data_IF_317136221761
#
_entry.id   IF_317136221761
#
_cell.length_a   1.000
_cell.length_b   1.000
_cell.length_c   1.000
_cell.angle_alpha   90.00
_cell.angle_beta   90.00
_cell.angle_gamma   90.00
#
_symmetry.space_group_name_H-M   'P 1'
#
loop_
_entity.id
_entity.type
_entity.pdbx_description
1 polymer ?
#
# COMPACT_ATOMS: atom_id res chain seq x y z
N UNK A 1 -20.40 19.28 -0.53
CA UNK A 1 -19.67 19.25 0.71
C UNK A 1 -18.03 19.18 0.25
N UNK A 2 -16.99 19.95 0.73
CA UNK A 2 -16.14 20.06 -0.20
C UNK A 2 -14.92 19.36 0.63
N UNK A 3 -14.05 18.52 -0.41
CA UNK A 3 -12.92 17.72 0.19
C UNK A 3 -13.39 16.19 0.74
N UNK A 4 -15.00 16.01 0.24
CA UNK A 4 -15.05 14.53 0.07
C UNK A 4 -15.28 13.87 -0.83
N UNK A 5 -14.02 12.53 -0.65
CA UNK A 5 -13.92 11.66 -1.87
C UNK A 5 -14.58 11.07 -2.28
N UNK A 6 -14.92 10.85 -3.46
CA UNK A 6 -16.68 9.97 -4.07
C UNK A 6 -15.66 9.44 -5.49
N UNK A 7 -16.07 8.06 -5.25
CA UNK A 7 -16.06 7.23 -7.00
C UNK A 7 -17.12 8.01 -7.79
N UNK A 8 -16.24 7.88 -9.31
CA UNK A 8 -16.85 8.81 -10.34
C UNK A 8 -17.19 7.38 -11.24
N UNK A 9 -17.60 7.77 -12.17
CA UNK A 9 -18.31 7.23 -13.09
C UNK A 9 -17.72 7.30 -14.58
N UNK A 10 -17.24 8.03 -14.58
CA UNK A 10 -16.22 8.73 -16.34
C UNK A 10 -14.66 9.18 -15.76
N UNK A 11 -13.72 9.34 -16.62
CA UNK A 11 -12.71 10.01 -17.03
C UNK A 11 -12.76 10.93 -17.34
N UNK A 12 -13.27 12.04 -17.35
CA UNK A 12 -13.69 13.15 -17.47
C UNK A 12 -14.49 13.81 -16.05
N UNK A 13 -13.60 14.69 -15.78
CA UNK A 13 -13.99 15.41 -14.58
C UNK A 13 -15.24 16.11 -14.68
N UNK A 14 -16.07 16.19 -14.16
CA UNK A 14 -17.75 17.23 -13.30
C UNK A 14 -17.16 18.31 -13.14
N UNK A 15 -18.02 19.47 -13.37
CA UNK A 15 -17.68 20.76 -12.96
C UNK A 15 -17.79 20.99 -11.56
N UNK A 16 -16.69 21.79 -10.59
CA UNK A 16 -15.97 22.05 -9.72
C UNK A 16 -15.88 21.15 -9.04
N UNK A 17 -15.22 20.17 -9.58
CA UNK A 17 -13.93 18.72 -9.06
C UNK A 17 -13.00 18.67 -9.82
N UNK A 18 -11.79 17.78 -8.40
CA UNK A 18 -10.64 17.91 -9.29
C UNK A 18 -10.64 16.30 -9.07
N UNK A 19 -9.27 15.33 -9.32
CA UNK A 19 -8.77 14.17 -9.18
C UNK A 19 -8.36 14.22 -7.65
N UNK A 20 -8.27 12.96 -7.06
CA UNK A 20 -7.71 12.64 -5.70
C UNK A 20 -6.42 12.25 -5.88
N UNK A 21 -5.44 12.64 -6.45
CA UNK A 21 -4.26 12.24 -7.18
C UNK A 21 -3.21 13.33 -7.05
N UNK A 22 -3.02 14.12 -5.65
CA UNK A 22 -1.96 15.02 -5.09
C UNK A 22 -1.67 16.26 -5.41
N UNK A 23 -2.71 16.54 -6.85
CA UNK A 23 -2.27 17.95 -7.51
C UNK A 23 -2.32 18.81 -6.62
N UNK A 24 -1.77 19.87 -6.87
CA UNK A 24 -2.32 21.49 -6.14
C UNK A 24 -3.57 22.04 -6.46
N UNK A 25 -4.48 22.15 -5.50
CA UNK A 25 -5.19 22.47 -6.00
C UNK A 25 -5.04 24.81 -5.66
N UNK A 26 -5.53 25.34 -6.71
CA UNK A 26 -4.78 27.00 -6.07
C UNK A 26 -6.36 27.70 -5.62
N UNK A 27 -6.16 28.75 -4.30
CA UNK A 27 -7.51 29.33 -4.02
C UNK A 27 -7.97 30.40 -5.02
N UNK A 28 -7.32 30.78 -5.57
CA UNK A 28 -7.62 31.68 -7.04
C UNK A 28 -8.78 31.02 -7.58
N UNK A 29 -8.55 29.53 -8.16
CA UNK A 29 -9.21 28.78 -8.61
C UNK A 29 -10.88 28.12 -7.77
N UNK A 30 -10.13 28.07 -6.66
CA UNK A 30 -11.26 27.16 -5.80
C UNK A 30 -11.15 28.18 -4.44
N UNK A 31 -11.96 29.31 -4.38
CA UNK A 31 -12.75 30.32 -2.93
C UNK A 31 -13.47 29.01 -2.28
N UNK A 32 -13.92 28.50 -2.68
CA UNK A 32 -14.59 27.65 -1.27
C UNK A 32 -13.80 26.75 -0.63
N UNK A 33 -12.97 26.17 -1.46
CA UNK A 33 -11.59 25.81 -0.99
C UNK A 33 -10.64 26.48 0.24
N UNK A 34 -11.02 27.74 0.09
CA UNK A 34 -10.19 28.49 0.70
C UNK A 34 -10.87 29.30 2.11
N UNK A 35 -12.14 29.42 2.16
CA UNK A 35 -13.11 29.50 3.00
C UNK A 35 -12.63 28.56 3.74
N UNK A 36 -12.97 27.11 3.50
CA UNK A 36 -12.65 26.25 4.62
C UNK A 36 -11.71 26.03 5.18
N UNK A 37 -10.43 26.59 4.16
CA UNK A 37 -8.96 26.23 5.02
C UNK A 37 -8.78 27.37 5.80
N UNK A 38 -9.45 28.63 5.60
CA UNK A 38 -9.28 29.79 6.55
C UNK A 38 -9.74 29.56 7.96
N UNK A 39 -10.97 28.50 7.45
CA UNK A 39 -12.25 28.10 8.98
C UNK A 39 -11.89 27.43 9.94
N UNK A 40 -9.98 27.03 9.40
CA UNK A 40 -9.70 25.56 10.45
C UNK A 40 -10.59 24.01 10.28
N UNK A 41 -11.43 23.83 8.88
CA UNK A 41 -11.89 23.17 8.56
C UNK A 41 -11.32 21.66 8.27
N UNK A 42 -9.91 21.87 8.00
CA UNK A 42 -9.19 20.64 7.55
C UNK A 42 -8.09 19.94 8.59
N UNK A 43 -8.94 20.35 10.36
CA UNK A 43 -7.75 20.01 11.91
C UNK A 43 -8.11 18.54 11.04
N UNK A 44 -6.73 18.28 12.12
CA UNK A 44 -5.79 16.68 11.91
C UNK A 44 -5.69 16.31 10.61
N UNK A 45 -6.21 16.80 9.39
CA UNK A 45 -5.98 16.33 7.77
C UNK A 45 -5.37 17.24 7.32
N UNK A 46 -4.03 18.21 8.10
CA UNK A 46 -3.48 18.89 6.99
C UNK A 46 -2.06 17.96 7.72
N UNK A 47 -0.94 18.36 6.60
CA UNK A 47 0.42 17.84 6.87
C UNK A 47 0.66 19.52 7.00
N UNK A 48 2.39 19.36 7.60
CA UNK A 48 3.36 20.72 7.46
C UNK A 48 3.55 21.13 6.21
N UNK A 49 3.83 22.50 5.44
CA UNK A 49 3.53 22.62 4.03
C UNK A 49 5.09 22.28 3.81
N UNK A 50 6.40 21.97 4.56
CA UNK A 50 7.35 21.38 4.10
C UNK A 50 7.79 20.15 4.69
N UNK A 51 6.53 19.42 4.68
CA UNK A 51 6.83 18.04 4.78
C UNK A 51 7.28 17.27 4.31
N UNK A 52 8.66 16.40 4.65
CA UNK A 52 9.32 15.56 3.07
C UNK A 52 8.71 14.17 2.32
N UNK A 53 9.10 13.94 1.52
CA UNK A 53 8.46 12.44 0.88
C UNK A 53 8.18 11.70 1.65
N UNK A 54 8.95 11.29 2.76
CA UNK A 54 8.54 9.76 3.16
C UNK A 54 7.04 10.26 4.15
N UNK A 55 7.03 11.68 4.97
CA UNK A 55 5.85 11.80 5.49
C UNK A 55 4.89 12.21 4.74
N UNK A 56 4.86 12.62 3.35
CA UNK A 56 3.57 12.51 2.54
C UNK A 56 3.54 11.31 2.25
N UNK A 57 4.48 10.04 1.53
CA UNK A 57 3.94 9.11 1.24
C UNK A 57 3.48 7.98 2.59
N UNK A 58 3.80 8.69 3.83
CA UNK A 58 3.00 7.78 4.80
C UNK A 58 1.91 8.30 5.34
N UNK A 59 1.33 9.33 4.47
CA UNK A 59 -0.05 10.18 4.96
C UNK A 59 -0.68 10.58 3.71
N UNK A 60 -0.62 9.62 2.58
CA UNK A 60 -1.67 10.08 1.33
C UNK A 60 -3.20 10.35 1.20
N UNK A 61 -4.21 9.96 2.91
CA UNK A 61 -4.96 10.66 2.77
C UNK A 61 -5.16 12.69 3.25
N UNK A 62 -3.89 12.73 3.43
CA UNK A 62 -4.00 14.21 4.34
C UNK A 62 -3.82 15.38 2.57
N UNK A 63 -4.21 16.10 3.43
CA UNK A 63 -4.06 17.61 2.47
C UNK A 63 -2.75 18.56 3.13
N UNK A 64 -1.95 19.50 2.50
CA UNK A 64 -1.02 19.91 2.57
C UNK A 64 -0.63 21.50 1.84
N UNK A 65 -0.54 22.06 2.79
CA UNK A 65 -0.22 23.64 2.17
C UNK A 65 0.77 23.96 1.37
N UNK A 66 0.84 24.60 -0.07
CA UNK A 66 1.77 24.44 -0.48
C UNK A 66 3.35 25.50 0.26
N UNK A 67 2.83 26.31 0.81
CA UNK A 67 3.86 27.33 1.12
C UNK A 67 3.92 27.68 3.02
N UNK A 68 4.41 28.21 3.63
CA UNK A 68 3.88 28.79 4.63
C UNK A 68 2.75 29.28 4.66
N UNK A 69 2.84 30.50 3.77
CA UNK A 69 1.67 31.62 3.27
C UNK A 69 1.23 30.96 2.34
N UNK A 70 -0.05 29.85 2.27
CA UNK A 70 -0.26 29.28 1.23
C UNK A 70 -1.37 29.89 -0.06
N UNK A 71 -0.58 29.85 -0.74
CA UNK A 71 -1.85 30.20 -2.45
C UNK A 71 -2.58 28.80 -2.91
N UNK A 72 -2.20 27.62 -2.22
CA UNK A 72 -3.45 26.38 -2.07
C UNK A 72 -3.19 25.50 -1.83
N UNK A 73 -3.74 24.47 -1.78
CA UNK A 73 -3.49 22.95 -0.98
C UNK A 73 -3.13 21.92 -1.86
N UNK A 74 -2.15 21.15 -1.90
CA UNK A 74 -2.06 20.05 -2.27
C UNK A 74 -3.33 18.87 -1.75
N UNK A 75 -4.39 18.74 -2.88
CA UNK A 75 -4.69 17.22 -2.47
C UNK A 75 -4.96 15.82 -1.78
N UNK A 76 -5.31 15.21 -1.27
CA UNK A 76 -5.07 14.01 -1.10
C UNK A 76 -4.44 13.17 -2.31
N UNK A 77 -3.80 12.21 -2.10
CA UNK A 77 -3.38 11.26 -3.10
C UNK A 77 -3.82 9.81 -2.91
N UNK A 78 -5.22 9.87 -3.68
CA UNK A 78 -5.96 8.38 -2.92
C UNK A 78 -6.03 7.44 -4.29
N UNK A 79 -4.94 7.85 -5.20
CA UNK A 79 -4.84 6.98 -6.36
C UNK A 79 -4.29 5.25 -6.44
N UNK A 80 -5.03 4.34 -6.67
CA UNK A 80 -4.42 3.38 -6.15
C UNK A 80 -4.59 2.72 -4.78
N UNK A 81 -5.84 3.41 -3.61
CA UNK A 81 -5.48 3.38 -2.25
C UNK A 81 -6.80 2.58 -1.52
N UNK A 82 -6.50 1.52 -1.29
CA UNK A 82 -7.65 0.79 -0.63
C UNK A 82 -8.56 1.51 1.04
N UNK A 83 -9.80 1.72 0.45
CA UNK A 83 -10.39 3.02 1.58
C UNK A 83 -10.53 1.96 3.17
N UNK A 84 -9.73 2.77 4.13
CA UNK A 84 -10.90 2.00 5.41
C UNK A 84 -10.87 2.48 6.61
N UNK A 85 -11.95 2.27 6.55
CA UNK A 85 -13.22 3.77 8.02
C UNK A 85 -11.80 3.54 9.27
N UNK A 86 -11.57 4.97 9.96
CA UNK A 86 -11.29 5.80 10.62
C UNK A 86 -11.77 5.79 11.78
N UNK A 87 -11.28 5.06 12.73
CA UNK A 87 -12.28 4.85 14.27
C UNK A 87 -11.92 5.79 15.48
N UNK A 88 -10.82 6.46 15.48
CA UNK A 88 -10.03 7.21 16.35
C UNK A 88 -9.30 6.19 16.98
N UNK A 89 -8.82 5.20 16.42
CA UNK A 89 -7.71 4.27 17.21
C UNK A 89 -6.38 4.75 17.07
N UNK A 90 -5.38 3.90 17.37
CA UNK A 90 -3.80 4.34 17.43
C UNK A 90 -3.21 4.90 16.05
N UNK A 91 -3.96 4.49 15.09
CA UNK A 91 -3.26 5.03 13.79
C UNK A 91 -4.20 6.66 13.45
N UNK A 92 -3.49 7.16 12.59
CA UNK A 92 -3.50 8.75 12.31
C UNK A 92 -4.94 8.82 11.79
N UNK A 93 -5.45 9.40 11.32
CA UNK A 93 -6.43 10.06 10.14
C UNK A 93 -6.23 10.29 8.79
N UNK A 94 -6.25 9.65 8.00
CA UNK A 94 -5.28 10.17 6.42
C UNK A 94 -3.75 9.26 6.63
N UNK A 95 -2.99 8.52 6.96
CA UNK A 95 -2.20 7.82 7.13
C UNK A 95 -2.41 6.74 6.33
N UNK A 96 -1.43 6.22 5.29
CA UNK A 96 -0.83 5.37 4.21
C UNK A 96 -0.24 4.14 5.14
N UNK A 97 -0.45 3.03 4.61
CA UNK A 97 -0.28 1.23 5.02
C UNK A 97 -0.31 1.16 3.63
N UNK A 98 1.30 0.37 3.93
CA UNK A 98 1.90 -0.34 2.71
C UNK A 98 1.48 -1.94 3.00
N UNK A 99 1.63 -2.89 1.77
CA UNK A 99 1.34 -4.04 1.84
C UNK A 99 1.92 -4.59 2.77
N UNK A 100 1.00 -5.62 3.76
CA UNK A 100 1.79 -6.83 4.67
C UNK A 100 1.05 -8.26 4.43
N UNK A 101 1.77 -8.91 3.98
CA UNK A 101 1.30 -10.87 4.47
C UNK A 101 1.44 -10.83 5.87
N UNK A 102 0.20 -12.11 6.18
CA UNK A 102 0.50 -12.67 7.53
C UNK A 102 1.33 -13.37 7.28
N UNK A 103 2.38 -13.42 8.34
CA UNK A 103 3.71 -14.52 8.46
C UNK A 103 3.15 -15.18 8.38
N UNK A 104 3.62 -16.61 7.36
CA UNK A 104 3.54 -17.87 7.53
C UNK A 104 4.49 -18.23 8.59
N UNK A 105 4.56 -19.56 9.29
CA UNK A 105 5.18 -19.76 9.72
C UNK A 105 5.20 -21.70 10.07
N UNK A 106 5.89 -22.49 9.32
CA UNK A 106 5.88 -23.73 9.30
C UNK A 106 7.11 -24.46 10.46
N UNK A 107 7.33 -25.67 10.92
CA UNK A 107 7.90 -26.35 11.42
C UNK A 107 8.06 -27.31 10.28
N UNK A 108 9.34 -27.47 9.67
CA UNK A 108 9.70 -28.14 9.00
C UNK A 108 10.18 -29.36 9.89
N UNK A 109 10.01 -30.98 10.34
CA UNK A 109 10.73 -31.66 11.31
C UNK A 109 12.02 -32.04 10.19
N UNK A 110 12.64 -33.12 11.40
CA UNK A 110 13.89 -33.76 10.89
C UNK A 110 13.25 -34.49 9.57
N UNK A 111 14.14 -34.73 8.83
CA UNK A 111 14.05 -35.32 7.66
C UNK A 111 15.15 -36.75 7.59
N UNK A 112 15.06 -38.31 7.29
CA UNK A 112 15.94 -39.07 7.03
C UNK A 112 15.29 -39.18 5.39
N UNK A 113 16.43 -38.84 4.76
CA UNK A 113 16.14 -39.25 2.89
C UNK A 113 16.33 -40.24 2.61
N UNK A 114 15.36 -41.14 2.02
CA UNK A 114 15.81 -42.05 0.99
C UNK A 114 15.17 -41.43 -0.37
N UNK A 115 14.76 -40.46 -0.60
CA UNK A 115 13.62 -40.30 -1.67
C UNK A 115 13.66 -38.72 -1.83
N UNK A 116 13.72 -38.38 -3.20
CA UNK A 116 13.78 -36.76 -3.50
C UNK A 116 12.20 -36.04 -3.41
N UNK A 117 12.17 -34.97 -2.35
CA UNK A 117 11.08 -34.53 -2.04
C UNK A 117 10.47 -33.23 -2.84
N UNK A 118 9.21 -33.69 -3.73
CA UNK A 118 8.75 -32.91 -5.46
C UNK A 118 7.87 -32.08 -4.69
N UNK A 119 7.57 -31.07 -3.93
CA UNK A 119 5.98 -30.80 -3.99
C UNK A 119 6.10 -28.83 -4.59
N UNK A 120 4.84 -28.82 -4.81
CA UNK A 120 4.65 -27.18 -5.44
C UNK A 120 4.48 -26.23 -4.78
N UNK A 121 5.24 -26.41 -2.89
CA UNK A 121 5.39 -25.57 -2.23
C UNK A 121 7.01 -25.68 -1.40
N UNK A 122 7.27 -26.32 -1.88
CA UNK A 122 8.60 -26.97 -1.17
C UNK A 122 9.81 -27.18 -2.50
N UNK A 123 10.64 -27.01 -2.92
CA UNK A 123 12.26 -27.04 -3.59
C UNK A 123 13.06 -27.03 -2.91
N UNK A 124 13.66 -27.91 -3.59
CA UNK A 124 15.31 -28.90 -3.49
C UNK A 124 15.84 -28.01 -4.13
N UNK A 125 16.23 -27.45 -3.96
CA UNK A 125 18.35 -27.26 -4.13
C UNK A 125 19.10 -27.72 -4.02
N UNK A 126 20.00 -28.03 -4.34
CA UNK A 126 21.34 -28.94 -4.29
C UNK A 126 21.78 -30.26 -4.79
N UNK A 127 22.65 -30.48 -6.18
CA UNK A 127 23.17 -31.24 -6.47
C UNK A 127 24.39 -31.39 -5.22
N UNK A 128 24.06 -32.43 -4.22
CA UNK A 128 25.09 -32.91 -3.23
C UNK A 128 25.76 -34.06 -3.61
N UNK A 129 26.13 -34.34 -4.16
CA UNK A 129 26.78 -35.54 -4.41
C UNK A 129 28.03 -36.27 -3.78
N UNK A 130 27.66 -35.99 -1.95
CA UNK A 130 28.57 -36.82 -1.22
C UNK A 130 27.22 -37.96 -0.55
N UNK A 131 27.05 -38.77 -1.06
CA UNK A 131 26.57 -39.88 -0.88
C UNK A 131 27.86 -41.25 -0.51
N UNK A 132 28.51 -40.80 0.60
CA UNK A 132 28.97 -41.73 1.53
C UNK A 132 28.49 -43.29 1.95
N UNK A 133 28.19 -44.16 1.54
CA UNK A 133 28.03 -45.13 0.86
C UNK A 133 28.65 -45.87 2.81
N UNK A 134 27.69 -45.83 3.74
CA UNK A 134 27.65 -46.34 5.23
C UNK A 134 27.24 -47.14 5.60
N UNK A 135 27.65 -48.43 6.22
CA UNK A 135 27.44 -49.68 6.71
C UNK A 135 25.85 -49.55 7.72
N UNK A 136 25.17 -49.86 7.94
CA UNK A 136 24.06 -50.42 8.63
C UNK A 136 23.79 -49.80 9.84
N UNK A 137 25.01 -48.19 10.12
CA UNK A 137 24.99 -47.42 11.52
C UNK A 137 24.96 -46.16 11.25
N UNK A 138 25.18 -46.08 10.15
CA UNK A 138 25.31 -44.73 9.41
C UNK A 138 24.28 -43.64 8.73
N UNK A 139 24.05 -42.29 9.44
CA UNK A 139 23.28 -40.93 9.38
C UNK A 139 23.54 -40.86 7.71
N UNK A 140 23.28 -40.81 6.35
CA UNK A 140 23.15 -40.96 5.14
C UNK A 140 22.92 -38.66 5.29
N UNK A 141 23.92 -37.95 5.78
CA UNK A 141 23.63 -36.75 5.76
C UNK A 141 23.94 -36.43 4.40
N UNK A 142 22.81 -35.65 3.56
CA UNK A 142 22.85 -34.95 2.07
C UNK A 142 22.30 -33.62 2.73
N UNK A 143 23.20 -32.72 2.31
CA UNK A 143 23.16 -31.37 2.70
C UNK A 143 22.29 -30.63 1.17
N UNK A 144 21.13 -30.21 1.76
CA UNK A 144 20.28 -30.00 0.69
C UNK A 144 19.61 -28.81 1.14
N UNK A 145 19.35 -27.67 0.35
CA UNK A 145 18.61 -26.57 1.04
C UNK A 145 17.06 -26.70 0.45
N UNK A 146 16.26 -26.90 1.29
CA UNK A 146 14.73 -26.76 1.13
C UNK A 146 14.10 -25.23 1.08
N UNK A 147 13.82 -24.86 -0.14
CA UNK A 147 13.46 -23.89 -0.16
C UNK A 147 11.92 -23.66 -0.41
N UNK A 148 11.22 -23.18 0.79
CA UNK A 148 9.73 -22.63 0.72
C UNK A 148 9.27 -21.47 -0.46
N UNK A 149 8.91 -22.09 -0.95
CA UNK A 149 8.17 -20.51 -2.45
C UNK A 149 6.38 -21.18 -2.62
N UNK A 150 5.73 -20.06 -2.01
CA UNK A 150 4.47 -19.85 -2.24
C UNK A 150 4.11 -19.31 -3.42
N UNK A 151 4.69 -18.79 -4.82
CA UNK A 151 4.71 -18.82 -6.32
C UNK A 151 4.45 -20.11 -6.74
N UNK A 152 4.72 -21.14 -5.60
CA UNK A 152 4.34 -22.42 -7.11
C UNK A 152 2.77 -22.89 -6.64
N UNK A 153 2.39 -21.83 -5.80
CA UNK A 153 0.82 -22.79 -5.65
C UNK A 153 -0.08 -21.67 -5.35
N UNK A 154 0.63 -20.19 -5.88
CA UNK A 154 -0.73 -19.08 -5.49
C UNK A 154 0.00 -17.99 -6.52
N UNK A 155 -0.97 -17.71 -7.20
CA UNK A 155 -0.69 -16.33 -7.96
C UNK A 155 0.64 -15.19 -7.23
N UNK A 156 1.29 -14.86 -7.54
CA UNK A 156 2.14 -13.96 -6.58
C UNK A 156 2.55 -12.91 -7.53
N UNK A 157 2.47 -11.88 -7.14
CA UNK A 157 2.93 -10.25 -7.65
C UNK A 157 3.53 -9.41 -6.25
N UNK A 158 4.30 -8.41 -7.56
CA UNK A 158 5.07 -7.30 -6.10
C UNK A 158 4.51 -6.76 -5.04
N UNK A 159 2.98 -6.94 -4.51
CA UNK A 159 2.36 -6.46 -3.89
C UNK A 159 0.85 -7.82 -3.45
N UNK A 160 0.39 -7.88 -2.49
CA UNK A 160 -0.96 -8.50 -2.11
C UNK A 160 -1.71 -8.13 -2.49
N UNK A 161 -2.61 -7.82 -3.72
CA UNK A 161 -3.73 -7.54 -3.93
C UNK A 161 -5.16 -8.44 -3.79
N UNK A 162 -5.89 -8.12 -3.26
CA UNK A 162 -7.05 -8.78 -2.94
C UNK A 162 -8.11 -8.60 -4.29
N UNK A 163 -8.84 -9.19 -4.91
CA UNK A 163 -9.56 -8.70 -6.31
C UNK A 163 -10.23 -7.18 -6.00
N UNK A 164 -9.88 -6.46 -7.21
CA UNK A 164 -10.44 -5.34 -7.05
C UNK A 164 -10.80 -4.34 -8.21
N UNK A 165 -11.56 -3.34 -8.16
CA UNK A 165 -11.75 -2.73 -9.29
C UNK A 165 -11.63 -1.18 -9.27
N UNK A 166 -10.47 -0.71 -10.52
CA UNK A 166 -10.35 0.16 -10.24
C UNK A 166 -11.17 1.51 -10.73
N UNK A 167 -11.81 2.41 -9.87
CA UNK A 167 -12.40 3.63 -9.88
C UNK A 167 -12.00 5.22 -10.04
N UNK A 168 -12.23 5.85 -10.74
CA UNK A 168 -12.13 7.11 -10.72
C UNK A 168 -12.67 7.85 -8.96
N UNK A 169 -11.53 8.52 -8.35
CA UNK A 169 -11.92 9.08 -6.76
C UNK A 169 -11.67 10.74 -7.28
N UNK A 170 -12.87 11.49 -7.20
CA UNK A 170 -12.81 12.68 -7.49
C UNK A 170 -13.27 13.89 -6.30
N UNK A 171 -12.70 15.26 -5.88
CA UNK A 171 -13.11 15.91 -5.10
C UNK A 171 -13.64 16.67 -5.18
N UNK A 172 -15.00 17.69 -4.55
CA UNK A 172 -15.54 18.83 -5.12
C UNK A 172 -14.67 19.88 -3.90
N UNK A 173 -14.58 20.75 -5.26
CA UNK A 173 -13.74 22.14 -4.38
C UNK A 173 -14.84 23.17 -4.40
N UNK A 174 -15.90 22.88 -4.91
CA UNK A 174 -16.83 24.27 -5.12
C UNK A 174 -16.59 24.15 -6.74
N UNK A 175 -17.30 25.74 -6.99
CA UNK A 175 -17.62 25.73 -8.40
C UNK A 175 -15.93 26.73 -8.60
N UNK A 176 -15.59 26.63 -9.65
CA UNK A 176 -14.20 27.28 -9.73
C UNK A 176 -14.64 28.91 -10.20
N UNK A 177 -13.37 29.95 -9.68
CA UNK A 177 -13.95 31.41 -9.69
C UNK A 177 -14.24 31.92 -11.44
#
# INVERSE_FOLDING_TARGET
MIGVPRYWRSTTLPAGHVWANGDLALFADWPELKKIYDAGGFAGMLLAYNANSATIAANLGKWRPNAANPTGLYVPNLSEQFFRAWTGGSRAAGSAQGDAMRRITGLIGQFRWPTLITGNLLAQSGTGSDATAVTEDSVIKTSGTLTFDSGNVVTTATENRPVNVALPVILYLGLPA
#
